data_IF_731371161094
#
_entry.id   IF_731371161094
#
_cell.length_a   1.000
_cell.length_b   1.000
_cell.length_c   1.000
_cell.angle_alpha   90.00
_cell.angle_beta   90.00
_cell.angle_gamma   90.00
#
_symmetry.space_group_name_H-M   'P 1'
#
loop_
_entity.id
_entity.type
_entity.pdbx_description
1 polymer ?
#
# COMPACT_ATOMS: atom_id res chain seq x y z
N UNK A 1 -1.82 21.51 36.99
CA UNK A 1 -1.53 20.32 37.27
C UNK A 1 -0.37 19.95 36.70
N UNK A 2 0.73 19.94 37.82
CA UNK A 2 1.82 19.71 36.94
C UNK A 2 1.93 17.99 36.78
N UNK A 3 1.92 17.25 35.33
CA UNK A 3 2.21 15.83 35.58
C UNK A 3 2.33 14.73 36.30
N UNK A 4 2.04 13.55 36.37
CA UNK A 4 2.35 12.60 38.03
C UNK A 4 3.41 11.97 37.13
N UNK A 5 4.30 11.60 37.85
CA UNK A 5 5.45 10.77 37.94
C UNK A 5 5.54 9.67 36.64
N UNK A 6 4.44 9.41 36.80
CA UNK A 6 3.82 8.34 35.89
C UNK A 6 3.44 8.96 34.14
N UNK A 7 3.46 9.66 34.09
CA UNK A 7 3.49 10.19 32.85
C UNK A 7 4.75 11.00 32.33
N UNK A 8 5.45 11.18 33.42
CA UNK A 8 7.12 11.55 32.81
C UNK A 8 8.35 10.65 32.99
N UNK A 9 7.78 9.60 32.89
CA UNK A 9 8.86 8.75 32.83
C UNK A 9 9.99 8.45 33.89
N UNK A 10 11.17 7.56 33.20
CA UNK A 10 12.05 7.52 34.33
C UNK A 10 13.32 8.69 33.92
N UNK A 11 12.94 9.34 32.78
CA UNK A 11 14.19 10.56 32.36
C UNK A 11 15.05 9.73 31.25
N UNK A 12 15.81 10.64 31.04
CA UNK A 12 16.72 10.56 29.71
C UNK A 12 16.29 10.20 28.31
N UNK A 13 17.24 9.07 27.69
CA UNK A 13 16.64 8.90 26.23
C UNK A 13 15.72 8.28 25.78
N UNK A 14 15.39 7.06 26.40
CA UNK A 14 13.97 6.40 26.75
C UNK A 14 13.36 6.80 27.49
N UNK A 15 12.37 7.54 27.72
CA UNK A 15 11.67 7.24 29.58
C UNK A 15 10.89 6.42 29.47
N UNK A 16 10.33 6.20 28.38
CA UNK A 16 9.12 4.75 28.43
C UNK A 16 9.84 3.51 27.74
N UNK A 17 11.16 3.62 27.77
CA UNK A 17 11.67 2.20 27.38
C UNK A 17 11.17 1.99 25.88
N UNK A 18 11.66 0.59 26.04
CA UNK A 18 11.59 0.30 24.35
C UNK A 18 10.24 0.01 23.57
N UNK A 19 8.97 0.03 24.87
CA UNK A 19 7.70 -0.26 23.99
C UNK A 19 7.10 1.21 23.67
N UNK A 20 7.95 1.94 24.80
CA UNK A 20 7.23 3.50 24.31
C UNK A 20 7.71 4.36 22.60
N UNK A 21 9.37 3.51 22.66
CA UNK A 21 9.85 4.00 21.40
C UNK A 21 9.48 2.76 20.50
N UNK A 22 8.30 1.97 20.33
CA UNK A 22 8.01 0.97 19.08
C UNK A 22 6.76 1.67 19.03
N UNK A 23 5.80 1.91 19.98
CA UNK A 23 4.34 2.21 20.15
C UNK A 23 4.29 4.03 19.49
N UNK A 24 5.43 5.01 19.66
CA UNK A 24 5.89 5.78 18.88
C UNK A 24 5.72 5.91 17.56
N UNK A 25 6.84 4.66 17.50
CA UNK A 25 7.41 4.59 15.69
C UNK A 25 5.97 4.03 15.15
N UNK A 26 5.22 3.46 15.78
CA UNK A 26 3.80 3.02 15.14
C UNK A 26 3.08 4.19 14.38
N UNK A 27 2.48 5.80 15.30
CA UNK A 27 2.06 6.06 14.90
C UNK A 27 2.75 7.45 13.73
N UNK A 28 3.93 7.03 14.05
CA UNK A 28 5.13 8.08 13.12
C UNK A 28 4.91 7.66 11.70
N UNK A 29 4.52 6.24 11.89
CA UNK A 29 4.40 5.71 10.24
C UNK A 29 4.29 6.71 9.85
N UNK A 30 2.36 6.99 9.92
CA UNK A 30 2.11 8.43 9.23
C UNK A 30 2.73 9.20 8.50
N UNK A 31 3.66 9.67 9.34
CA UNK A 31 4.92 10.40 8.23
C UNK A 31 5.19 10.24 6.88
N UNK A 32 5.54 8.86 6.94
CA UNK A 32 5.86 8.26 5.80
C UNK A 32 4.97 7.68 4.65
N UNK A 33 3.57 7.89 4.45
CA UNK A 33 2.82 7.58 3.57
C UNK A 33 2.63 8.95 2.69
N UNK A 34 2.44 8.48 1.52
CA UNK A 34 2.28 8.87 0.53
C UNK A 34 3.36 8.76 -0.93
N UNK A 35 4.73 8.07 -0.46
CA UNK A 35 5.33 7.45 -1.77
C UNK A 35 4.68 6.83 -2.44
N UNK A 36 3.66 5.84 -2.75
CA UNK A 36 2.94 5.35 -3.37
C UNK A 36 1.96 6.27 -4.54
N UNK A 37 2.10 7.68 -4.48
CA UNK A 37 1.76 8.76 -5.53
C UNK A 37 2.67 8.59 -5.92
N UNK A 38 4.28 7.94 -6.61
CA UNK A 38 4.95 8.37 -7.29
C UNK A 38 4.63 7.01 -8.18
N UNK A 39 4.22 6.55 -7.92
CA UNK A 39 3.99 5.29 -8.82
C UNK A 39 2.85 5.24 -9.50
N UNK A 40 1.64 6.00 -9.13
CA UNK A 40 1.08 6.95 -10.23
C UNK A 40 1.43 7.17 -11.44
N UNK A 41 2.65 7.98 -11.41
CA UNK A 41 2.69 9.19 -11.95
C UNK A 41 3.46 8.50 -13.28
N UNK A 42 3.69 7.23 -13.47
CA UNK A 42 4.75 6.24 -14.16
C UNK A 42 4.33 6.73 -15.50
N UNK A 43 2.79 6.86 -15.77
CA UNK A 43 2.49 7.52 -17.34
C UNK A 43 3.41 8.72 -17.80
N UNK A 44 3.66 9.48 -17.03
CA UNK A 44 4.24 10.76 -17.19
C UNK A 44 5.71 10.75 -17.33
N UNK A 45 6.53 9.75 -16.65
CA UNK A 45 7.87 9.83 -16.86
C UNK A 45 8.92 9.06 -18.02
N UNK A 46 9.53 9.62 -18.43
CA UNK A 46 10.61 9.00 -19.07
C UNK A 46 11.24 7.57 -18.83
N UNK A 47 11.00 6.58 -19.00
CA UNK A 47 11.57 5.14 -18.11
C UNK A 47 11.48 5.02 -17.46
N UNK A 48 10.11 4.16 -16.97
CA UNK A 48 9.16 4.48 -15.84
C UNK A 48 9.76 3.28 -14.83
N UNK A 49 10.96 2.45 -15.90
CA UNK A 49 11.24 1.24 -15.00
C UNK A 49 12.37 1.42 -13.96
N UNK A 50 12.82 2.41 -14.58
CA UNK A 50 14.24 2.62 -14.01
C UNK A 50 13.83 3.96 -12.74
N UNK A 51 13.00 5.02 -13.27
CA UNK A 51 12.90 6.20 -12.54
C UNK A 51 11.79 6.07 -11.24
N UNK A 52 11.06 5.14 -11.52
CA UNK A 52 10.21 5.56 -10.16
C UNK A 52 10.45 4.43 -9.04
N UNK A 53 11.36 3.13 -9.17
CA UNK A 53 12.28 2.91 -7.68
C UNK A 53 13.47 3.39 -7.30
N UNK A 54 13.74 4.54 -8.08
CA UNK A 54 14.54 5.27 -7.67
C UNK A 54 14.51 6.15 -7.08
N UNK A 55 13.05 6.86 -8.01
CA UNK A 55 12.10 8.34 -7.13
C UNK A 55 11.93 7.75 -5.38
N UNK A 56 11.09 6.53 -5.06
CA UNK A 56 10.71 5.77 -4.33
C UNK A 56 12.07 5.91 -3.18
N UNK A 57 13.01 5.25 -3.52
CA UNK A 57 13.81 4.93 -2.53
C UNK A 57 14.35 6.21 -2.35
N UNK A 58 14.77 7.36 -3.04
CA UNK A 58 15.39 8.59 -3.03
C UNK A 58 14.63 9.42 -1.98
N UNK A 59 13.45 9.73 -2.62
CA UNK A 59 12.32 10.66 -1.72
C UNK A 59 12.13 9.97 -0.22
N UNK A 60 12.21 8.27 -0.16
CA UNK A 60 12.24 8.18 1.32
C UNK A 60 13.10 8.25 2.20
N UNK A 61 14.26 7.90 1.20
CA UNK A 61 15.48 8.37 2.27
C UNK A 61 15.66 9.95 2.26
N UNK A 62 15.46 10.75 1.62
CA UNK A 62 15.35 12.36 2.05
C UNK A 62 14.64 12.63 3.16
N UNK A 63 13.50 11.82 3.29
CA UNK A 63 12.33 12.41 4.07
C UNK A 63 13.20 11.78 5.62
N UNK A 64 13.21 10.04 5.80
CA UNK A 64 13.91 9.64 6.61
C UNK A 64 15.32 10.61 7.60
N UNK A 65 15.59 11.20 6.55
CA UNK A 65 16.54 12.00 7.32
C UNK A 65 16.41 13.48 7.81
N UNK A 66 15.44 13.81 7.20
CA UNK A 66 14.94 14.95 7.51
C UNK A 66 14.31 14.82 8.75
N UNK A 67 13.46 14.14 9.01
CA UNK A 67 12.72 13.40 10.16
C UNK A 67 13.84 13.52 11.11
N UNK A 68 14.50 12.42 11.28
CA UNK A 68 15.56 12.35 12.14
C UNK A 68 16.12 13.62 12.58
N UNK A 69 16.51 14.17 11.77
CA UNK A 69 16.99 15.79 12.13
C UNK A 69 16.00 16.61 12.07
N UNK A 70 14.52 16.69 12.21
CA UNK A 70 13.99 17.58 13.08
C UNK A 70 13.57 16.97 14.36
N UNK A 71 13.56 15.74 14.47
CA UNK A 71 13.07 14.99 15.89
C UNK A 71 14.44 14.90 16.85
N UNK A 72 15.85 14.99 16.34
CA UNK A 72 16.56 15.34 17.02
C UNK A 72 16.65 17.08 17.59
N UNK A 73 16.70 17.93 16.82
CA UNK A 73 16.76 18.81 16.90
C UNK A 73 16.01 19.92 17.47
N UNK A 74 14.33 19.33 17.57
CA UNK A 74 12.55 19.70 18.59
C UNK A 74 13.44 18.55 20.00
N UNK A 75 13.74 17.54 20.35
CA UNK A 75 14.35 16.91 21.43
C UNK A 75 15.34 17.79 21.82
N UNK A 76 16.13 18.47 21.44
CA UNK A 76 17.37 19.30 21.50
C UNK A 76 16.43 20.62 22.28
N UNK A 77 15.60 21.06 21.81
CA UNK A 77 15.49 22.60 21.92
C UNK A 77 14.22 22.55 23.08
N UNK A 78 13.72 21.42 23.69
CA UNK A 78 12.56 21.43 24.37
C UNK A 78 12.19 20.29 24.92
N UNK A 79 11.79 19.89 26.31
CA UNK A 79 11.85 18.63 26.83
C UNK A 79 10.44 18.27 26.43
N UNK A 80 10.74 16.73 25.81
CA UNK A 80 9.54 16.59 25.63
C UNK A 80 8.26 15.89 26.36
N UNK A 81 8.02 16.79 27.69
CA UNK A 81 6.89 16.45 28.31
C UNK A 81 6.37 18.41 28.26
N UNK A 82 7.32 19.25 27.53
CA UNK A 82 6.39 20.18 27.12
C UNK A 82 6.29 20.08 26.11
N UNK A 83 6.14 19.56 25.08
CA UNK A 83 5.76 19.35 23.72
C UNK A 83 4.23 19.66 23.79
N UNK A 84 3.56 20.87 22.68
CA UNK A 84 2.50 20.78 22.42
C UNK A 84 1.89 19.46 21.34
N UNK A 85 0.77 18.75 21.78
CA UNK A 85 -0.04 17.74 20.67
C UNK A 85 -0.16 18.47 18.93
N UNK A 86 -0.55 19.54 19.10
CA UNK A 86 -1.59 20.54 18.04
C UNK A 86 -0.33 21.14 17.42
N UNK A 87 0.93 21.88 18.10
CA UNK A 87 1.61 22.32 17.61
C UNK A 87 2.49 22.80 17.63
N UNK A 88 3.95 21.71 18.05
CA UNK A 88 5.04 21.07 18.83
C UNK A 88 5.96 22.09 17.90
N UNK A 89 6.33 22.50 16.87
CA UNK A 89 7.41 22.91 15.98
C UNK A 89 6.98 24.69 16.51
N UNK A 90 6.26 25.00 16.14
CA UNK A 90 5.54 27.07 16.64
C UNK A 90 6.00 27.16 18.25
N UNK A 91 5.35 26.06 18.93
CA UNK A 91 5.08 25.90 20.56
C UNK A 91 7.07 25.95 20.45
N UNK A 92 7.68 25.49 20.18
CA UNK A 92 9.23 25.08 20.37
C UNK A 92 9.96 26.66 20.16
N UNK A 93 9.58 27.38 18.90
CA UNK A 93 10.73 28.20 18.76
C UNK A 93 10.02 29.61 19.36
N UNK A 94 8.58 29.55 19.94
CA UNK A 94 8.16 30.33 20.83
C UNK A 94 9.00 30.28 22.33
N UNK A 95 9.29 29.42 22.54
CA UNK A 95 10.07 29.03 24.28
C UNK A 95 11.23 28.78 23.93
N UNK A 96 12.27 29.37 23.00
CA UNK A 96 13.33 29.62 22.84
C UNK A 96 13.46 31.11 22.45
N UNK A 97 12.17 32.09 22.36
CA UNK A 97 12.48 33.60 21.86
C UNK A 97 12.37 33.59 20.80
N UNK A 98 12.30 32.44 19.64
CA UNK A 98 12.49 32.85 18.05
C UNK A 98 11.45 33.71 17.46
N UNK A 99 10.72 34.32 17.43
CA UNK A 99 8.91 34.30 17.11
C UNK A 99 9.55 34.55 15.54
N UNK A 100 10.51 35.12 14.99
CA UNK A 100 10.14 34.79 13.25
C UNK A 100 10.06 33.62 12.77
N UNK A 101 11.33 32.24 13.22
CA UNK A 101 10.77 31.47 12.71
C UNK A 101 9.75 30.49 12.75
N UNK A 102 9.17 30.75 14.18
CA UNK A 102 7.29 31.04 14.58
C UNK A 102 6.91 31.01 13.17
N UNK A 103 6.78 32.32 12.59
CA UNK A 103 5.85 32.64 11.20
C UNK A 103 6.27 32.01 10.11
N UNK A 104 7.47 31.42 10.33
CA UNK A 104 7.78 30.99 8.99
C UNK A 104 7.33 29.47 8.48
N UNK A 105 7.76 29.15 10.12
CA UNK A 105 7.15 27.48 9.90
C UNK A 105 5.99 26.89 10.05
N UNK A 106 5.16 28.40 10.58
CA UNK A 106 3.42 28.05 10.05
C UNK A 106 2.89 28.75 8.97
N UNK A 107 3.67 29.15 8.27
CA UNK A 107 3.56 29.50 6.80
C UNK A 107 3.52 28.39 5.86
N UNK A 108 4.98 28.05 6.46
CA UNK A 108 5.12 26.83 5.54
C UNK A 108 4.41 25.64 5.87
N UNK A 109 3.90 25.45 6.91
CA UNK A 109 2.90 24.45 7.12
C UNK A 109 1.42 24.31 6.81
N UNK A 110 1.23 25.44 6.99
CA UNK A 110 -0.17 26.00 5.74
C UNK A 110 0.01 25.48 4.30
N UNK A 111 0.77 26.25 3.92
CA UNK A 111 1.25 25.86 2.65
C UNK A 111 1.77 24.58 2.01
N UNK A 112 2.17 23.43 2.80
CA UNK A 112 2.63 22.05 2.65
C UNK A 112 1.37 21.11 2.81
N UNK A 113 0.99 21.42 4.12
CA UNK A 113 -0.83 20.50 4.03
C UNK A 113 -1.46 21.33 2.70
N UNK A 114 -1.50 22.39 2.36
CA UNK A 114 -2.50 22.76 1.05
C UNK A 114 -2.01 22.24 0.07
N UNK A 115 -1.06 22.12 -0.05
CA UNK A 115 -0.14 20.87 -1.49
C UNK A 115 -0.49 19.79 -1.15
N UNK A 116 -0.65 19.07 -0.31
CA UNK A 116 -1.41 17.78 0.10
C UNK A 116 -2.00 17.19 -0.46
N UNK A 117 -3.27 18.42 0.39
CA UNK A 117 -4.86 18.11 -0.08
C UNK A 117 -4.76 17.85 -1.78
N UNK A 118 -4.65 19.58 -1.81
CA UNK A 118 -4.71 19.21 -3.81
C UNK A 118 -3.75 18.27 -4.53
N UNK A 119 -3.08 17.70 -4.04
CA UNK A 119 -2.50 16.34 -4.62
C UNK A 119 -3.48 14.93 -4.56
N UNK A 120 -3.89 14.88 -3.94
CA UNK A 120 -5.20 13.90 -3.94
C UNK A 120 -5.92 13.48 -4.62
N UNK A 121 -6.31 14.82 -4.97
CA UNK A 121 -7.74 15.44 -6.21
C UNK A 121 -6.95 15.23 -7.49
N UNK A 122 -5.54 14.76 -7.63
CA UNK A 122 -4.87 14.79 -9.10
C UNK A 122 -5.12 13.16 -9.46
N UNK A 123 -5.02 12.45 -8.43
CA UNK A 123 -5.53 10.87 -8.98
C UNK A 123 -7.32 10.91 -9.40
N UNK A 124 -7.67 11.42 -9.24
CA UNK A 124 -8.90 11.27 -9.95
C UNK A 124 -9.78 11.76 -11.35
N UNK A 125 -8.73 12.16 -12.13
CA UNK A 125 -9.05 12.72 -13.43
C UNK A 125 -9.03 11.72 -14.64
N UNK A 126 -7.95 10.18 -14.00
CA UNK A 126 -7.87 8.91 -15.42
C UNK A 126 -9.49 8.63 -15.97
N UNK A 127 -10.40 8.81 -15.04
CA UNK A 127 -11.51 8.05 -15.64
C UNK A 127 -12.14 8.68 -16.48
N UNK A 128 -11.80 8.55 -17.75
CA UNK A 128 -13.23 9.13 -18.83
C UNK A 128 -13.73 10.46 -19.20
N UNK A 129 -12.80 11.25 -20.13
CA UNK A 129 -12.97 12.37 -20.70
C UNK A 129 -14.14 11.09 -22.07
N UNK A 130 -15.70 11.43 -21.96
CA UNK A 130 -16.68 11.26 -23.02
C UNK A 130 -16.81 9.98 -23.50
N UNK A 131 -17.48 8.95 -22.69
CA UNK A 131 -19.22 8.66 -23.50
C UNK A 131 -20.44 9.26 -23.20
N UNK A 132 -20.95 9.66 -24.59
CA UNK A 132 -22.56 9.93 -24.45
C UNK A 132 -23.17 9.54 -23.71
N UNK A 133 -24.21 9.23 -22.70
CA UNK A 133 -25.33 7.75 -22.75
C UNK A 133 -26.01 7.62 -24.15
N UNK A 134 -26.30 6.52 -24.58
CA UNK A 134 -27.20 6.42 -25.84
C UNK A 134 -28.30 7.04 -26.14
N UNK A 135 -28.79 7.38 -25.00
CA UNK A 135 -30.26 8.04 -24.70
C UNK A 135 -30.30 9.70 -24.98
N UNK A 136 -29.32 10.16 -25.03
CA UNK A 136 -29.28 11.38 -25.28
C UNK A 136 -29.97 12.09 -26.84
N UNK A 137 -30.76 13.49 -26.71
CA UNK A 137 -31.24 14.01 -28.02
C UNK A 137 -30.54 14.74 -29.05
N UNK A 138 -30.56 14.63 -30.34
CA UNK A 138 -29.03 15.21 -31.25
C UNK A 138 -29.13 16.83 -31.06
N UNK A 139 -29.67 17.58 -30.28
CA UNK A 139 -29.97 19.11 -30.37
C UNK A 139 -29.24 19.62 -28.96
N UNK A 140 -28.41 18.54 -28.18
CA UNK A 140 -27.94 19.22 -26.65
C UNK A 140 -26.52 19.50 -27.48
N UNK A 141 -26.54 20.95 -27.45
CA UNK A 141 -25.04 21.46 -27.90
C UNK A 141 -23.88 20.85 -26.43
N UNK A 142 -22.89 20.37 -27.40
CA UNK A 142 -21.83 19.87 -26.73
C UNK A 142 -21.53 20.71 -25.32
N UNK A 143 -21.35 20.14 -24.13
CA UNK A 143 -21.09 21.33 -23.04
C UNK A 143 -19.51 21.37 -23.13
N UNK A 144 -19.38 22.65 -23.28
CA UNK A 144 -18.59 24.04 -23.50
C UNK A 144 -17.47 23.87 -22.13
N UNK A 145 -16.18 23.41 -22.22
CA UNK A 145 -15.32 23.84 -21.80
C UNK A 145 -14.74 23.71 -19.96
N UNK A 146 -15.42 22.93 -19.61
CA UNK A 146 -14.85 22.65 -18.25
C UNK A 146 -14.83 21.03 -17.91
N UNK A 147 -13.61 20.40 -18.26
CA UNK A 147 -13.16 19.12 -18.76
C UNK A 147 -13.05 18.58 -16.90
N UNK A 148 -13.41 19.40 -15.85
CA UNK A 148 -13.18 19.13 -14.38
C UNK A 148 -14.32 18.59 -14.02
N UNK A 149 -14.43 17.62 -13.38
CA UNK A 149 -15.31 16.76 -12.72
C UNK A 149 -15.09 17.66 -10.81
N UNK A 150 -15.87 19.00 -10.98
CA UNK A 150 -16.11 19.62 -9.85
C UNK A 150 -16.82 19.19 -8.95
N UNK A 151 -18.07 18.38 -9.09
CA UNK A 151 -19.25 18.41 -8.18
C UNK A 151 -18.54 16.94 -7.54
N UNK A 152 -17.42 16.36 -7.78
CA UNK A 152 -17.07 15.08 -7.47
C UNK A 152 -15.55 15.88 -6.20
N UNK A 153 -15.41 16.82 -6.83
CA UNK A 153 -14.40 17.44 -5.70
C UNK A 153 -14.78 17.96 -4.62
N UNK A 154 -16.32 18.73 -5.04
CA UNK A 154 -16.82 19.69 -4.08
C UNK A 154 -17.23 18.44 -3.00
N UNK A 155 -18.03 17.03 -3.64
CA UNK A 155 -18.61 16.50 -2.45
C UNK A 155 -17.66 15.77 -1.64
N UNK A 156 -16.57 15.50 -2.25
CA UNK A 156 -15.22 14.96 -1.48
C UNK A 156 -14.54 15.86 -0.60
N UNK A 157 -14.57 16.94 -1.25
CA UNK A 157 -14.30 18.15 0.27
C UNK A 157 -15.41 18.30 1.06
N UNK A 158 -16.36 18.23 0.84
CA UNK A 158 -17.44 18.55 1.99
C UNK A 158 -17.57 16.69 3.18
N UNK A 159 -17.40 16.18 2.14
CA UNK A 159 -16.99 14.80 3.17
C UNK A 159 -15.73 14.53 4.12
N UNK A 160 -15.07 15.42 3.55
CA UNK A 160 -13.65 15.17 4.14
C UNK A 160 -13.70 16.65 5.17
N UNK A 161 -14.63 17.60 5.00
CA UNK A 161 -14.60 18.41 6.30
C UNK A 161 -15.64 17.82 7.40
N UNK A 162 -16.50 17.11 6.93
CA UNK A 162 -17.25 17.12 7.59
C UNK A 162 -16.63 15.69 8.69
N UNK A 163 -15.96 14.99 8.33
CA UNK A 163 -14.87 13.82 8.89
C UNK A 163 -13.67 14.64 9.53
N UNK A 164 -12.97 15.65 9.23
CA UNK A 164 -12.48 16.41 10.03
C UNK A 164 -13.09 17.19 11.31
N UNK A 165 -14.33 17.52 11.32
CA UNK A 165 -14.63 17.92 12.37
C UNK A 165 -15.56 17.15 13.44
N UNK A 166 -16.31 15.91 13.16
CA UNK A 166 -16.62 15.10 13.64
C UNK A 166 -15.48 13.61 14.48
N UNK A 167 -13.88 14.38 13.61
CA UNK A 167 -13.20 12.98 14.17
C UNK A 167 -12.10 14.12 14.85
N UNK A 168 -11.15 13.41 15.92
CA UNK A 168 -9.76 13.98 16.28
C UNK A 168 -8.82 13.47 15.26
N UNK A 169 -7.49 14.65 15.54
CA UNK A 169 -6.87 14.20 14.01
C UNK A 169 -5.86 12.83 14.33
N UNK A 170 -5.83 12.31 16.11
CA UNK A 170 -5.06 11.41 15.67
C UNK A 170 -5.69 10.05 15.47
N UNK A 171 -6.98 10.28 15.75
CA UNK A 171 -7.82 9.25 15.62
C UNK A 171 -8.22 8.62 14.33
N UNK A 172 -8.26 10.06 13.32
CA UNK A 172 -7.99 9.56 11.55
C UNK A 172 -6.69 9.29 11.48
N UNK A 173 -5.28 10.20 11.80
CA UNK A 173 -4.06 9.18 11.90
C UNK A 173 -3.71 7.96 11.67
N UNK A 174 -4.24 7.49 13.21
CA UNK A 174 -4.51 6.15 13.52
C UNK A 174 -5.44 5.13 12.32
N UNK A 175 -6.19 5.64 11.87
CA UNK A 175 -7.39 5.09 11.03
C UNK A 175 -6.78 4.86 9.52
N UNK A 176 -6.04 5.83 9.38
CA UNK A 176 -5.25 5.90 8.14
C UNK A 176 -3.91 5.27 8.19
N UNK A 177 -3.10 4.91 8.82
CA UNK A 177 -2.13 4.27 9.31
C UNK A 177 -2.47 2.65 8.98
N UNK A 178 -3.54 2.31 9.93
CA UNK A 178 -3.82 0.75 9.67
C UNK A 178 -4.22 0.42 8.01
N UNK A 179 -4.82 1.37 7.97
CA UNK A 179 -5.34 0.99 6.71
C UNK A 179 -4.37 0.88 5.51
N UNK A 180 -2.94 1.78 5.63
CA UNK A 180 -2.11 1.57 4.97
C UNK A 180 -0.92 0.58 5.07
N UNK A 181 -0.93 0.16 6.16
CA UNK A 181 -0.22 -1.10 6.72
C UNK A 181 -0.79 -2.23 6.34
N UNK A 182 -2.41 -2.55 6.47
CA UNK A 182 -2.98 -3.09 5.70
C UNK A 182 -2.92 -3.49 4.04
N UNK A 183 -3.23 -2.35 3.58
CA UNK A 183 -2.90 -2.13 1.90
C UNK A 183 -1.20 -2.95 1.71
N UNK A 184 -0.49 -2.40 2.25
CA UNK A 184 0.96 -3.17 2.42
C UNK A 184 1.23 -4.83 2.45
N UNK A 185 0.76 -5.09 3.10
CA UNK A 185 0.63 -6.51 3.92
C UNK A 185 -0.09 -6.99 2.46
N UNK A 186 -1.08 -6.48 2.10
CA UNK A 186 -1.95 -7.09 0.63
C UNK A 186 -0.61 -6.88 -0.47
N UNK A 187 -0.08 -6.22 -0.63
CA UNK A 187 1.50 -6.36 -1.63
C UNK A 187 1.81 -6.96 -1.35
N UNK A 188 2.34 -6.80 -0.12
CA UNK A 188 3.53 -8.04 -0.08
C UNK A 188 3.30 -9.43 -0.58
N UNK A 189 1.75 -9.72 0.03
CA UNK A 189 1.03 -10.95 -0.30
C UNK A 189 1.26 -11.38 -1.70
N UNK A 190 0.50 -10.36 -2.73
CA UNK A 190 0.14 -9.95 -4.18
C UNK A 190 1.84 -10.42 -4.61
N UNK A 191 3.14 -10.21 -3.95
CA UNK A 191 4.27 -10.22 -4.76
C UNK A 191 4.50 -11.47 -4.27
N UNK A 192 4.44 -12.49 -3.65
CA UNK A 192 4.61 -13.63 -2.87
C UNK A 192 4.16 -14.30 -4.11
N UNK A 193 2.60 -14.08 -4.21
CA UNK A 193 1.67 -15.04 -5.24
C UNK A 193 2.15 -14.12 -6.98
N UNK A 194 2.38 -13.67 -6.99
CA UNK A 194 2.80 -12.99 -8.49
C UNK A 194 4.00 -13.62 -9.02
N UNK A 195 5.00 -13.58 -8.06
CA UNK A 195 6.18 -14.11 -8.50
C UNK A 195 5.75 -15.79 -8.66
N UNK A 196 5.14 -16.64 -8.66
CA UNK A 196 5.18 -17.82 -8.80
C UNK A 196 4.02 -18.56 -9.95
N UNK A 197 2.45 -17.19 -9.97
CA UNK A 197 1.48 -17.48 -10.62
C UNK A 197 1.48 -16.76 -12.70
N UNK A 198 2.52 -15.98 -12.40
CA UNK A 198 2.81 -15.53 -14.07
C UNK A 198 3.06 -16.81 -14.68
N UNK A 199 3.41 -18.12 -14.18
CA UNK A 199 3.52 -19.53 -15.14
C UNK A 199 2.22 -20.35 -15.33
N UNK A 200 0.95 -20.10 -14.69
CA UNK A 200 -0.07 -20.84 -14.68
C UNK A 200 -0.24 -20.43 -16.39
N UNK A 201 0.25 -19.57 -17.34
CA UNK A 201 -0.84 -19.33 -18.74
C UNK A 201 -0.08 -20.49 -19.53
N UNK A 202 0.42 -21.72 -19.61
CA UNK A 202 1.58 -22.35 -21.03
C UNK A 202 0.74 -24.01 -20.45
N UNK A 203 0.86 -24.51 -19.54
CA UNK A 203 1.18 -26.14 -19.54
C UNK A 203 0.70 -26.45 -18.54
N UNK A 204 -1.14 -27.22 -18.61
CA UNK A 204 -1.62 -28.07 -18.21
C UNK A 204 -0.73 -29.86 -18.18
N UNK A 205 -0.23 -30.60 -16.61
CA UNK A 205 -0.15 -31.22 -16.32
C UNK A 205 -0.82 -31.67 -14.56
N UNK A 206 -1.15 -32.95 -14.42
CA UNK A 206 -1.81 -33.11 -13.69
C UNK A 206 -1.06 -34.28 -12.84
N UNK A 207 -0.42 -33.46 -11.67
CA UNK A 207 0.39 -34.44 -10.86
C UNK A 207 -0.20 -34.78 -9.15
N UNK A 208 0.19 -35.88 -8.73
CA UNK A 208 -0.73 -36.17 -7.22
C UNK A 208 -0.25 -35.47 -5.97
N UNK A 209 -0.88 -34.74 -5.21
CA UNK A 209 -0.05 -34.24 -3.89
C UNK A 209 0.40 -35.07 -3.24
N UNK A 210 1.58 -34.66 -3.10
CA UNK A 210 2.74 -35.92 -2.20
C UNK A 210 3.71 -34.84 -1.28
N UNK A 211 3.56 -35.18 -0.18
CA UNK A 211 4.51 -34.44 0.98
C UNK A 211 6.22 -34.50 0.73
N UNK A 212 6.44 -35.27 0.28
CA UNK A 212 7.50 -35.76 -0.76
C UNK A 212 7.95 -34.58 -1.92
N UNK A 213 7.18 -34.20 -2.50
CA UNK A 213 7.41 -33.77 -3.89
C UNK A 213 7.39 -32.04 -3.39
N UNK A 214 6.35 -31.62 -2.43
CA UNK A 214 6.38 -30.65 -2.00
C UNK A 214 7.80 -29.91 -1.03
N UNK A 215 8.87 -31.30 -0.62
CA UNK A 215 9.86 -30.38 -0.08
C UNK A 215 10.93 -30.61 -0.89
N UNK A 216 11.27 -31.42 -2.18
CA UNK A 216 11.66 -31.66 -3.24
C UNK A 216 11.13 -31.74 -4.16
N UNK A 217 10.50 -30.79 -4.97
CA UNK A 217 10.35 -30.79 -6.42
C UNK A 217 11.52 -30.78 -7.32
N UNK A 218 11.24 -32.21 -7.81
CA UNK A 218 11.59 -33.32 -9.01
C UNK A 218 12.01 -32.28 -10.55
N UNK A 219 10.84 -31.75 -10.55
CA UNK A 219 10.46 -30.43 -12.47
C UNK A 219 11.18 -29.55 -11.84
N UNK A 220 11.70 -28.80 -12.74
CA UNK A 220 12.49 -27.89 -12.90
C UNK A 220 11.37 -26.49 -13.94
N UNK A 221 10.01 -27.41 -14.05
CA UNK A 221 9.16 -25.93 -14.30
C UNK A 221 7.75 -26.14 -13.83
N UNK A 222 7.13 -24.85 -13.20
CA UNK A 222 5.86 -24.47 -12.93
C UNK A 222 4.36 -25.13 -13.01
N UNK A 223 4.44 -26.22 -12.39
CA UNK A 223 2.89 -26.71 -12.67
C UNK A 223 1.31 -25.79 -11.59
N UNK A 224 0.57 -26.19 -12.14
CA UNK A 224 -0.69 -25.92 -11.47
C UNK A 224 -0.68 -26.04 -10.29
N UNK A 225 -0.22 -26.71 -9.83
CA UNK A 225 -0.07 -27.56 -8.36
C UNK A 225 0.84 -26.72 -7.55
N UNK A 226 1.70 -26.47 -7.85
CA UNK A 226 3.15 -25.74 -7.59
C UNK A 226 2.25 -23.69 -6.93
N UNK A 227 1.75 -23.47 -8.07
CA UNK A 227 0.48 -22.20 -7.66
C UNK A 227 -0.27 -22.61 -6.96
N UNK A 228 -1.05 -23.45 -6.55
CA UNK A 228 -2.13 -23.49 -5.40
C UNK A 228 -1.42 -23.79 -4.15
N UNK A 229 -0.05 -24.73 -4.51
CA UNK A 229 0.61 -24.92 -3.27
C UNK A 229 1.67 -23.74 -2.51
N UNK A 230 1.59 -22.95 -4.07
CA UNK A 230 2.38 -21.29 -3.10
C UNK A 230 1.34 -19.74 -2.09
N UNK A 231 -0.24 -20.48 -3.41
CA UNK A 231 -1.32 -19.91 -2.44
C UNK A 231 -1.89 -20.37 -0.68
N UNK A 232 -1.90 -21.56 -0.89
CA UNK A 232 -1.95 -22.34 0.43
C UNK A 232 -0.65 -22.01 1.55
N UNK A 233 0.56 -21.99 0.92
CA UNK A 233 1.35 -21.36 1.64
C UNK A 233 1.68 -19.88 2.19
N UNK A 234 1.19 -19.05 1.36
CA UNK A 234 0.92 -17.76 1.49
C UNK A 234 0.09 -17.37 2.48
N UNK A 235 -1.15 -17.84 2.20
CA UNK A 235 -2.69 -17.72 2.90
C UNK A 235 -1.95 -18.14 4.49
N UNK A 236 -1.25 -19.62 4.61
CA UNK A 236 -1.20 -20.10 6.09
C UNK A 236 -0.10 -19.18 6.69
N UNK A 237 1.05 -18.51 6.11
CA UNK A 237 1.85 -17.77 6.04
C UNK A 237 1.65 -16.24 6.93
N UNK A 238 0.78 -16.18 5.57
CA UNK A 238 -0.17 -14.53 6.54
C UNK A 238 -1.21 -14.89 7.76
N UNK A 239 -1.46 -15.96 7.84
CA UNK A 239 -2.52 -16.39 9.26
C UNK A 239 -1.26 -16.56 10.33
N UNK A 240 -0.16 -17.43 10.12
CA UNK A 240 1.16 -17.47 11.01
C UNK A 240 1.49 -16.27 11.53
N UNK A 241 1.80 -15.29 10.27
CA UNK A 241 2.04 -13.74 11.16
C UNK A 241 1.43 -13.06 12.29
N UNK A 242 -0.29 -13.14 11.72
CA UNK A 242 -1.04 -12.57 12.02
C UNK A 242 -1.29 -13.05 13.56
N UNK A 243 -1.13 -14.29 13.91
CA UNK A 243 -1.02 -15.36 15.01
C UNK A 243 0.29 -15.14 15.65
N UNK A 244 1.19 -14.83 15.30
CA UNK A 244 2.58 -14.66 16.25
C UNK A 244 2.54 -12.83 16.51
N UNK A 245 2.04 -11.89 15.63
CA UNK A 245 1.92 -10.74 16.51
C UNK A 245 0.89 -10.73 17.69
N UNK A 246 -0.27 -11.44 17.07
CA UNK A 246 -1.43 -11.04 18.13
C UNK A 246 -0.93 -11.45 19.58
N UNK A 247 0.11 -12.91 19.29
CA UNK A 247 0.29 -13.55 20.74
C UNK A 247 1.61 -12.59 21.58
N UNK A 248 2.50 -11.96 20.36
CA UNK A 248 3.77 -11.18 21.03
C UNK A 248 2.77 -9.90 21.54
N UNK A 249 1.84 -9.25 21.43
CA UNK A 249 1.18 -8.55 21.76
C UNK A 249 0.54 -8.67 23.52
N UNK A 250 0.06 -9.73 23.35
CA UNK A 250 -0.86 -10.05 24.20
C UNK A 250 -0.62 -11.01 25.43
N UNK A 251 0.42 -12.13 25.21
CA UNK A 251 1.03 -13.31 26.06
C UNK A 251 2.06 -12.53 26.84
N UNK A 252 2.55 -11.08 26.65
CA UNK A 252 3.72 -10.52 27.69
C UNK A 252 5.18 -11.44 27.52
N UNK A 253 5.92 -11.56 28.85
CA UNK A 253 7.38 -11.91 29.05
C UNK A 253 6.24 -13.77 29.45
N UNK A 254 5.58 -14.05 29.23
CA UNK A 254 4.94 -15.18 30.28
C UNK A 254 6.02 -16.32 29.31
N UNK A 255 6.55 -16.96 29.90
CA UNK A 255 6.80 -18.70 29.43
C UNK A 255 6.25 -19.47 28.21
N UNK A 256 5.32 -19.46 28.71
CA UNK A 256 4.31 -20.29 27.62
C UNK A 256 4.16 -19.23 26.34
N UNK A 257 3.85 -17.99 26.48
CA UNK A 257 3.90 -17.10 25.53
C UNK A 257 5.36 -17.46 24.90
N UNK A 258 6.34 -17.25 25.08
CA UNK A 258 7.62 -17.77 24.58
C UNK A 258 7.94 -18.48 24.02
N UNK A 259 7.34 -19.94 24.16
CA UNK A 259 7.49 -20.85 23.74
C UNK A 259 7.08 -21.13 22.85
N UNK A 260 5.01 -20.75 22.56
CA UNK A 260 4.29 -20.48 21.42
C UNK A 260 4.97 -19.94 20.09
N UNK A 261 5.69 -18.57 20.64
CA UNK A 261 5.99 -17.37 19.50
C UNK A 261 7.33 -18.53 19.11
N UNK A 262 8.02 -18.73 19.48
CA UNK A 262 9.08 -19.96 19.41
C UNK A 262 8.85 -20.79 18.23
N UNK A 263 7.68 -21.70 18.44
CA UNK A 263 7.14 -22.66 17.67
C UNK A 263 6.14 -21.83 16.72
N UNK A 264 6.00 -20.90 16.84
CA UNK A 264 5.09 -20.00 15.35
C UNK A 264 6.56 -19.50 14.47
N UNK A 265 7.25 -18.78 15.06
CA UNK A 265 8.42 -18.54 14.25
C UNK A 265 9.42 -19.42 13.77
N UNK A 266 9.43 -20.73 14.27
CA UNK A 266 9.70 -21.55 13.75
C UNK A 266 8.89 -22.03 12.16
N UNK A 267 7.46 -22.53 12.91
CA UNK A 267 6.82 -22.60 11.39
C UNK A 267 6.63 -21.68 10.24
N UNK A 268 6.46 -20.01 10.14
CA UNK A 268 6.63 -19.62 9.85
C UNK A 268 8.04 -19.32 8.53
N UNK A 269 9.61 -19.70 9.51
CA UNK A 269 10.67 -19.82 8.92
C UNK A 269 10.59 -21.15 7.54
N UNK A 270 9.84 -22.34 8.12
CA UNK A 270 9.84 -23.41 7.25
C UNK A 270 8.91 -22.98 6.38
N UNK A 271 7.70 -22.92 6.13
CA UNK A 271 7.03 -22.07 4.93
C UNK A 271 7.64 -21.53 4.37
N UNK A 272 8.48 -20.41 4.95
CA UNK A 272 9.08 -19.83 3.89
C UNK A 272 10.03 -20.13 3.29
N UNK A 273 11.24 -21.43 4.04
CA UNK A 273 11.88 -22.14 3.25
C UNK A 273 11.68 -22.77 2.55
N UNK A 274 10.15 -23.44 2.36
CA UNK A 274 9.03 -24.13 1.44
C UNK A 274 9.18 -23.48 0.27
N UNK A 275 8.86 -21.87 0.35
CA UNK A 275 7.96 -21.01 -0.82
C UNK A 275 9.76 -20.69 -1.57
N UNK A 276 10.95 -20.84 -0.94
CA UNK A 276 12.03 -20.16 -1.19
C UNK A 276 12.56 -21.86 -2.00
N UNK A 277 12.27 -23.32 -1.40
CA UNK A 277 12.47 -24.10 -2.60
C UNK A 277 11.45 -24.41 -4.07
N UNK A 278 10.28 -23.61 -4.21
CA UNK A 278 9.84 -23.72 -4.95
C UNK A 278 10.30 -23.36 -6.27
N UNK A 279 10.20 -23.84 -7.60
CA UNK A 279 10.97 -22.89 -8.90
C UNK A 279 10.45 -21.37 -9.22
N UNK A 280 11.04 -20.64 -8.54
CA UNK A 280 10.83 -19.40 -8.93
C UNK A 280 11.07 -19.02 -10.39
N UNK A 281 9.95 -18.06 -11.25
CA UNK A 281 9.72 -17.97 -12.82
C UNK A 281 10.85 -17.15 -13.02
N UNK A 282 11.63 -17.46 -13.98
CA UNK A 282 12.52 -16.59 -15.12
C UNK A 282 12.16 -15.29 -15.69
N UNK A 283 10.94 -14.89 -15.32
CA UNK A 283 10.39 -14.26 -16.35
C UNK A 283 10.89 -12.70 -15.72
N UNK A 284 11.34 -11.94 -16.40
CA UNK A 284 11.93 -10.66 -16.58
C UNK A 284 10.89 -9.98 -15.94
N UNK A 285 10.25 -9.74 -14.64
CA UNK A 285 9.31 -8.53 -14.32
C UNK A 285 10.50 -7.42 -14.22
N UNK A 286 9.49 -6.00 -14.82
CA UNK A 286 9.89 -5.32 -14.70
C UNK A 286 10.73 -4.56 -13.59
N UNK A 287 10.16 -5.12 -12.74
CA UNK A 287 10.55 -4.60 -11.06
C UNK A 287 11.53 -5.56 -10.40
N UNK A 288 12.43 -6.26 -10.54
CA UNK A 288 12.65 -7.21 -9.40
C UNK A 288 12.87 -6.80 -8.19
N UNK A 289 12.78 -7.34 -7.11
CA UNK A 289 12.71 -6.66 -5.82
C UNK A 289 13.68 -7.94 -5.37
N UNK A 290 15.20 -7.11 -4.90
CA UNK A 290 16.23 -8.31 -4.66
C UNK A 290 15.92 -8.60 -3.12
N UNK A 291 16.02 -10.52 -3.13
CA UNK A 291 15.72 -11.25 -1.91
C UNK A 291 14.42 -11.37 -2.10
N UNK A 292 13.98 -11.83 -2.94
CA UNK A 292 12.54 -12.74 -2.61
C UNK A 292 12.38 -14.49 -2.14
N UNK A 293 12.11 -14.64 -1.38
CA UNK A 293 10.96 -14.61 -0.97
C UNK A 293 10.97 -13.72 0.63
N UNK A 294 11.93 -13.89 0.71
CA UNK A 294 12.22 -13.43 2.15
C UNK A 294 12.10 -11.17 2.56
N UNK A 295 12.15 -10.99 1.91
CA UNK A 295 11.61 -9.32 1.70
C UNK A 295 10.26 -8.99 1.99
N UNK A 296 9.36 -9.50 0.88
CA UNK A 296 7.48 -9.39 1.75
C UNK A 296 7.40 -9.83 2.70
N UNK A 297 8.09 -11.24 3.18
CA UNK A 297 7.51 -11.73 4.20
C UNK A 297 7.80 -11.05 5.85
N UNK A 298 9.22 -10.31 6.22
CA UNK A 298 9.51 -9.31 7.01
C UNK A 298 8.86 -8.19 6.48
N UNK A 299 8.35 -7.90 5.67
CA UNK A 299 7.63 -6.29 5.09
C UNK A 299 6.44 -7.06 6.43
N UNK A 300 5.58 -8.12 5.92
CA UNK A 300 4.42 -8.63 6.12
C UNK A 300 4.35 -8.43 7.78
N UNK A 301 5.37 -9.16 8.46
CA UNK A 301 5.93 -9.10 10.07
C UNK A 301 5.58 -7.73 10.27
N UNK A 302 6.72 -6.70 10.04
CA UNK A 302 6.77 -5.29 10.65
C UNK A 302 5.49 -4.77 10.50
N UNK A 303 4.81 -5.07 9.49
CA UNK A 303 3.33 -3.93 8.63
C UNK A 303 2.48 -4.37 9.94
N UNK A 304 1.95 -5.83 10.22
CA UNK A 304 1.30 -6.37 11.13
C UNK A 304 1.81 -6.15 12.79
N UNK A 305 2.75 -6.38 13.31
CA UNK A 305 3.06 -5.73 14.37
C UNK A 305 2.69 -4.29 14.81
N UNK A 306 3.48 -3.35 13.69
CA UNK A 306 2.79 -2.65 14.30
C UNK A 306 1.57 -1.64 14.02
N UNK A 307 0.56 -2.50 13.15
CA UNK A 307 -0.87 -2.36 13.07
C UNK A 307 -1.47 -2.75 14.64
N UNK A 308 -0.62 -3.99 15.48
CA UNK A 308 -0.85 -4.10 16.75
C UNK A 308 -0.76 -3.53 17.49
N UNK A 309 0.35 -2.64 17.62
CA UNK A 309 0.75 -1.49 18.58
C UNK A 309 -0.11 -0.32 18.63
N UNK A 310 -1.39 -0.16 17.89
CA UNK A 310 -2.40 0.96 17.40
C UNK A 310 -3.28 0.05 18.84
N UNK A 311 -4.01 1.80 19.15
CA UNK A 311 -5.34 1.46 20.00
C UNK A 311 -6.20 1.00 19.89
N UNK A 312 -7.13 -0.09 20.44
CA UNK A 312 -7.98 -0.58 20.50
C UNK A 312 -9.30 0.03 20.21
N UNK A 313 -9.14 1.35 20.58
CA UNK A 313 -10.39 2.10 19.92
C UNK A 313 -10.45 1.90 18.58
N UNK A 314 -8.65 2.49 17.94
CA UNK A 314 -8.45 2.82 16.37
C UNK A 314 -9.20 0.75 15.70
N UNK A 315 -8.64 -0.10 16.22
CA UNK A 315 -9.45 -1.21 15.62
C UNK A 315 -10.93 -1.16 15.55
N UNK A 316 -11.75 -0.64 16.63
CA UNK A 316 -13.50 -0.84 16.60
C UNK A 316 -13.76 0.19 15.29
N UNK A 317 -13.15 1.70 15.49
CA UNK A 317 -13.32 2.26 14.32
C UNK A 317 -12.91 1.49 12.78
N UNK A 318 -11.87 0.91 12.81
CA UNK A 318 -11.10 0.37 11.41
C UNK A 318 -12.94 -0.59 10.90
N UNK A 319 -12.82 -1.76 12.17
CA UNK A 319 -13.98 -2.50 12.02
C UNK A 319 -15.30 -1.70 11.46
N UNK A 320 -15.92 -0.68 11.82
CA UNK A 320 -17.25 -0.25 11.39
C UNK A 320 -16.65 0.39 9.53
N UNK A 321 -15.76 1.02 9.63
CA UNK A 321 -15.16 1.49 8.47
C UNK A 321 -15.63 0.48 7.25
N UNK A 322 -14.49 -1.01 7.62
CA UNK A 322 -15.00 -2.21 6.94
C UNK A 322 -16.09 -2.55 6.70
N UNK A 323 -17.29 -2.78 7.56
CA UNK A 323 -18.18 -3.01 7.47
C UNK A 323 -19.11 -1.81 6.37
N UNK A 324 -18.96 -0.66 6.86
CA UNK A 324 -20.03 0.36 5.77
C UNK A 324 -18.96 0.03 4.39
N UNK A 325 -18.33 -0.03 4.09
CA UNK A 325 -16.89 -0.33 2.77
C UNK A 325 -18.12 -1.50 2.26
N UNK A 326 -17.72 -2.49 3.13
CA UNK A 326 -18.09 -3.91 2.10
C UNK A 326 -19.61 -3.63 1.81
N UNK A 327 -20.53 -3.06 2.67
CA UNK A 327 -21.75 -2.90 2.20
C UNK A 327 -21.82 -1.59 1.33
N UNK A 328 -20.90 -0.92 0.78
CA UNK A 328 -20.89 0.41 -0.69
C UNK A 328 -20.75 -0.92 -1.67
N UNK A 329 -19.54 -1.48 -1.44
CA UNK A 329 -19.27 -2.78 -2.56
C UNK A 329 -20.28 -3.66 -2.87
N UNK A 330 -20.74 -4.71 -1.84
CA UNK A 330 -21.93 -5.29 -2.17
C UNK A 330 -23.05 -4.56 -2.39
N UNK A 331 -23.55 -3.74 -2.30
CA UNK A 331 -24.79 -3.17 -2.70
C UNK A 331 -24.38 -2.43 -3.86
N UNK A 332 -23.69 -1.37 -3.74
CA UNK A 332 -23.63 -0.92 -5.58
C UNK A 332 -22.22 -0.98 -6.31
N UNK A 333 -20.77 -1.38 -5.57
CA UNK A 333 -19.91 -1.95 -6.48
C UNK A 333 -20.09 -3.21 -6.93
N UNK A 334 -20.77 -4.32 -6.78
CA UNK A 334 -20.83 -5.41 -7.38
C UNK A 334 -21.75 -4.98 -8.78
N UNK A 335 -22.89 -4.70 -8.40
CA UNK A 335 -23.77 -4.41 -9.25
C UNK A 335 -23.07 -3.36 -10.33
N UNK A 336 -22.47 -2.45 -10.16
CA UNK A 336 -22.03 -1.34 -11.28
C UNK A 336 -20.44 -1.38 -12.31
N UNK A 337 -20.17 -2.54 -11.43
CA UNK A 337 -18.44 -2.75 -11.48
C UNK A 337 -18.92 -3.12 -13.24
N UNK A 338 -17.72 -2.84 -13.93
CA UNK A 338 -17.22 -3.40 -15.75
C UNK A 338 -17.67 -4.82 -15.77
N UNK A 339 -16.97 -5.25 -14.80
CA UNK A 339 -17.36 -7.38 -15.18
C UNK A 339 -18.58 -7.57 -15.33
N UNK A 340 -19.43 -6.95 -14.12
CA UNK A 340 -20.87 -7.26 -13.75
C UNK A 340 -21.53 -7.19 -15.12
N UNK A 341 -21.33 -5.56 -15.88
CA UNK A 341 -21.59 -5.07 -17.12
C UNK A 341 -21.34 -5.82 -18.47
N UNK A 342 -19.85 -6.63 -18.47
CA UNK A 342 -19.25 -7.83 -19.42
C UNK A 342 -19.99 -8.93 -19.39
N UNK A 343 -20.27 -9.69 -17.79
CA UNK A 343 -20.59 -10.77 -18.14
C UNK A 343 -22.77 -10.67 -18.21
N UNK A 344 -22.90 -9.63 -17.96
CA UNK A 344 -24.68 -9.35 -18.41
C UNK A 344 -24.68 -8.77 -20.23
N UNK A 345 -23.35 -8.30 -21.01
CA UNK A 345 -23.42 -8.21 -22.14
C UNK A 345 -23.38 -10.10 -22.80
N UNK A 346 -22.36 -10.36 -21.89
CA UNK A 346 -22.19 -11.94 -22.77
C UNK A 346 -23.47 -13.08 -22.78
N UNK A 347 -24.02 -12.97 -21.73
CA UNK A 347 -25.52 -13.28 -21.48
C UNK A 347 -26.65 -12.84 -22.64
N UNK A 348 -26.60 -11.84 -23.11
CA UNK A 348 -27.47 -11.29 -23.78
C UNK A 348 -26.73 -11.63 -25.38
N UNK A 349 -25.87 -12.17 -26.03
CA UNK A 349 -25.13 -12.62 -27.43
C UNK A 349 -25.36 -14.54 -27.25
N UNK A 350 -26.38 -14.73 -26.43
CA UNK A 350 -26.27 -16.50 -26.60
C UNK A 350 -27.65 -16.69 -27.77
N UNK A 351 -28.22 -14.94 -28.31
CA UNK A 351 -29.20 -15.35 -29.23
C UNK A 351 -28.13 -14.58 -31.13
N UNK A 352 -27.89 -15.34 -32.16
CA UNK A 352 -27.60 -15.48 -33.08
C UNK A 352 -26.52 -14.11 -34.10
N UNK A 353 -25.89 -14.83 -34.68
CA UNK A 353 -24.59 -14.09 -35.15
C UNK A 353 -23.65 -12.74 -35.29
N UNK A 354 -23.12 -13.73 -36.07
CA UNK A 354 -21.86 -12.17 -35.73
C UNK A 354 -21.71 -11.03 -37.26
N UNK A 355 -21.62 -9.60 -36.52
CA UNK A 355 -20.98 -8.93 -37.63
C UNK A 355 -20.01 -7.74 -36.96
N UNK A 356 -19.38 -7.17 -37.63
CA UNK A 356 -18.61 -6.29 -37.21
C UNK A 356 -17.02 -6.22 -36.14
N UNK A 357 -16.46 -6.90 -36.49
CA UNK A 357 -14.51 -6.44 -35.76
C UNK A 357 -14.71 -4.68 -35.78
N UNK A 358 -14.81 -4.47 -35.14
CA UNK A 358 -14.11 -3.25 -34.66
C UNK A 358 -12.50 -3.28 -34.82
N UNK A 359 -11.67 -2.85 -36.44
CA UNK A 359 -10.58 -2.82 -36.54
C UNK A 359 -10.42 -1.86 -36.06
N UNK A 360 -9.40 -1.90 -35.10
CA UNK A 360 -8.67 -0.35 -34.41
C UNK A 360 -7.43 -0.84 -33.67
N UNK A 361 -7.59 -1.95 -33.06
CA UNK A 361 -6.85 -2.73 -31.77
C UNK A 361 -5.57 -3.71 -32.36
N UNK A 362 -5.63 -4.05 -33.70
CA UNK A 362 -4.98 -4.77 -34.14
C UNK A 362 -3.54 -4.11 -34.99
N UNK A 363 -4.07 -3.08 -35.58
CA UNK A 363 -2.86 -2.36 -36.26
C UNK A 363 -1.92 -1.48 -35.54
N UNK A 364 -2.21 -1.56 -34.07
CA UNK A 364 -1.14 -1.15 -32.54
C UNK A 364 -0.50 -1.85 -32.32
N UNK A 365 -0.64 -3.10 -32.20
CA UNK A 365 -0.05 -4.16 -31.75
C UNK A 365 1.06 -4.53 -33.12
N UNK A 366 0.42 -4.44 -34.38
CA UNK A 366 1.49 -5.14 -35.17
C UNK A 366 2.79 -3.98 -35.83
N UNK A 367 2.01 -2.66 -35.39
CA UNK A 367 3.21 -1.28 -35.60
C UNK A 367 3.88 -1.63 -34.63
N UNK A 368 3.69 -2.11 -33.36
CA UNK A 368 4.75 -2.33 -32.06
C UNK A 368 5.52 -3.46 -32.09
N UNK A 369 4.82 -4.14 -32.91
CA UNK A 369 5.89 -5.67 -33.67
C UNK A 369 6.96 -5.39 -34.51
N UNK A 370 6.55 -4.62 -35.49
CA UNK A 370 7.36 -4.45 -36.58
C UNK A 370 8.14 -3.42 -36.35
N UNK A 371 8.43 -2.57 -35.33
CA UNK A 371 9.62 -1.71 -34.93
C UNK A 371 10.07 -2.36 -33.82
N UNK A 372 9.95 -3.83 -33.45
CA UNK A 372 10.92 -4.14 -32.48
C UNK A 372 11.81 -5.47 -33.67
N UNK A 373 11.24 -5.43 -34.80
CA UNK A 373 11.53 -6.65 -35.81
C UNK A 373 13.06 -5.91 -36.85
N UNK A 374 12.88 -4.33 -36.49
CA UNK A 374 13.92 -4.11 -37.41
C UNK A 374 15.10 -3.40 -37.01
N UNK A 375 15.75 -3.72 -35.96
CA UNK A 375 17.43 -3.23 -35.62
C UNK A 375 17.95 -4.30 -35.92
N UNK A 376 18.73 -4.42 -36.78
CA UNK A 376 19.85 -5.25 -36.71
C UNK A 376 21.17 -5.03 -35.65
N UNK A 377 21.08 -6.79 -34.89
CA UNK A 377 22.67 -6.99 -34.31
C UNK A 377 23.57 -6.00 -35.19
N UNK A 378 24.34 -5.26 -35.06
CA UNK A 378 25.32 -5.25 -35.84
C UNK A 378 26.53 -5.60 -34.94
N UNK A 379 27.28 -6.48 -34.97
CA UNK A 379 28.82 -7.47 -34.90
C UNK A 379 29.82 -6.76 -34.35
N UNK A 380 30.90 -6.86 -34.02
CA UNK A 380 31.95 -6.18 -33.58
C UNK A 380 33.23 -5.99 -34.85
N UNK A 381 33.85 -4.68 -34.80
CA UNK A 381 35.26 -4.84 -35.05
C UNK A 381 35.92 -3.58 -34.83
N UNK A 382 37.28 -3.42 -34.09
CA UNK A 382 38.10 -2.66 -33.66
C UNK A 382 37.96 -1.76 -32.09
#
# INVERSE_FOLDING_TARGET
MLPSEKDLGQGGFMPFGFSGVLSGAATCFYAFIGFDCIATTGEEVKNPQRAIPIGIVSSLLICFVTYFCVSAALTLMMPYYLLDESSPLPRAFTYVGWAGANYAVAIGSLCALSTRTGCSSRVWPRSTPGAKPPSSPPWCPAPWQRKTPLLSTMAAGVMSAVMAFLFDLKDLVDLMSIGTLLAYTLVAACVLVLSETVSQGFLQTEDGFTLRNLMFPANKTPTALSGFTVNVCTSTLGVLVLAFCVIAVHGGLATWSLSLLAVIALLCLAVTLVVWKQPQSSTKLSFKVPLLPFLPVLSMFINVYLMMQLDRGTWFRFAIWMVLGFVIYFSYGIRNSAEAVLTRAGDQDAGYTPACRLGGQEKEKEVFLNKRAGTPEDEDED
#
